data_IF_628259994859
#
_entry.id   IF_628259994859
#
_cell.length_a   1.000
_cell.length_b   1.000
_cell.length_c   1.000
_cell.angle_alpha   90.00
_cell.angle_beta   90.00
_cell.angle_gamma   90.00
#
_symmetry.space_group_name_H-M   'P 1'
#
loop_
_entity.id
_entity.type
_entity.pdbx_description
1 polymer ?
#
# COMPACT_ATOMS: atom_id res chain seq x y z
N UNK A 1 9.28 -10.07 -22.07
CA UNK A 1 8.16 -8.90 -21.22
C UNK A 1 6.87 -9.89 -20.46
N UNK A 2 6.87 -10.10 -19.33
CA UNK A 2 5.93 -10.58 -17.89
C UNK A 2 4.58 -9.75 -18.17
N UNK A 3 4.56 -8.66 -19.14
CA UNK A 3 3.49 -7.53 -19.25
C UNK A 3 2.65 -7.90 -20.93
N UNK A 4 1.53 -8.31 -20.79
CA UNK A 4 1.05 -8.80 -22.22
C UNK A 4 0.25 -6.99 -22.73
N UNK A 5 1.14 -6.69 -24.08
CA UNK A 5 -0.12 -5.61 -24.89
C UNK A 5 -1.49 -5.86 -25.34
N UNK A 6 -2.00 -4.75 -24.89
CA UNK A 6 -3.48 -4.31 -25.32
C UNK A 6 -4.04 -3.56 -26.21
N UNK A 7 -4.40 -3.91 -27.17
CA UNK A 7 -4.85 -2.73 -28.66
C UNK A 7 -5.59 -1.20 -27.92
N UNK A 8 -5.22 -0.23 -28.31
CA UNK A 8 -5.89 1.23 -28.30
C UNK A 8 -6.84 1.12 -28.70
N UNK A 9 -7.33 0.03 -29.79
CA UNK A 9 -8.55 -0.09 -30.47
C UNK A 9 -9.62 -0.80 -29.94
N UNK A 10 -9.49 -1.85 -29.22
CA UNK A 10 -9.63 -2.93 -28.83
C UNK A 10 -11.13 -2.40 -28.09
N UNK A 11 -12.32 -2.86 -28.55
CA UNK A 11 -13.35 -2.42 -27.63
C UNK A 11 -13.79 -2.63 -25.97
N UNK A 12 -12.85 -3.98 -25.85
CA UNK A 12 -12.80 -4.29 -25.01
C UNK A 12 -11.28 -4.20 -23.82
N UNK A 13 -10.80 -3.01 -24.41
CA UNK A 13 -9.39 -2.44 -23.40
C UNK A 13 -9.20 -3.09 -22.41
N UNK A 14 -10.49 -2.28 -21.45
CA UNK A 14 -10.13 -2.68 -19.75
C UNK A 14 -10.20 -3.78 -19.56
N UNK A 15 -10.92 -5.33 -20.50
CA UNK A 15 -10.76 -6.67 -20.03
C UNK A 15 -9.57 -6.98 -20.25
N UNK A 16 -8.52 -6.47 -21.44
CA UNK A 16 -7.50 -7.09 -21.80
C UNK A 16 -6.52 -6.68 -20.66
N UNK A 17 -6.20 -5.27 -20.31
CA UNK A 17 -5.55 -4.83 -19.77
C UNK A 17 -5.97 -5.52 -18.17
N UNK A 18 -6.91 -5.58 -18.13
CA UNK A 18 -7.09 -6.07 -16.42
C UNK A 18 -6.31 -7.61 -16.03
N UNK A 19 -6.89 -8.27 -17.45
CA UNK A 19 -6.53 -9.79 -17.29
C UNK A 19 -4.81 -9.61 -17.48
N UNK A 20 -3.84 -8.48 -18.38
CA UNK A 20 -2.60 -8.51 -18.27
C UNK A 20 -2.21 -8.23 -16.76
N UNK A 21 -2.96 -7.14 -16.28
CA UNK A 21 -1.99 -6.74 -14.73
C UNK A 21 -2.64 -7.89 -14.10
N UNK A 22 -3.69 -8.71 -13.62
CA UNK A 22 -3.43 -9.80 -13.01
C UNK A 22 -2.25 -10.81 -13.57
N UNK A 23 -2.27 -11.43 -14.66
CA UNK A 23 -1.56 -12.13 -14.83
C UNK A 23 0.08 -11.87 -14.58
N UNK A 24 0.48 -10.38 -14.43
CA UNK A 24 1.64 -9.75 -14.33
C UNK A 24 1.85 -9.80 -12.84
N UNK A 25 1.02 -9.56 -12.22
CA UNK A 25 0.82 -8.89 -10.44
C UNK A 25 1.92 -9.59 -9.83
N UNK A 26 1.78 -10.87 -9.91
CA UNK A 26 2.88 -11.72 -8.83
C UNK A 26 4.74 -11.44 -9.21
N UNK A 27 4.38 -10.89 -10.54
CA UNK A 27 6.06 -11.18 -10.74
C UNK A 27 6.59 -9.88 -10.20
N UNK A 28 5.57 -8.42 -10.75
CA UNK A 28 5.76 -7.07 -10.57
C UNK A 28 5.81 -6.78 -8.85
N UNK A 29 5.50 -7.25 -8.29
CA UNK A 29 5.27 -7.67 -6.36
C UNK A 29 6.37 -7.90 -6.13
N UNK A 30 6.99 -8.86 -6.59
CA UNK A 30 8.71 -9.18 -6.06
C UNK A 30 9.71 -8.72 -7.06
N UNK A 31 8.95 -7.67 -7.85
CA UNK A 31 10.33 -6.61 -8.08
C UNK A 31 11.25 -7.18 -9.41
N UNK A 32 12.39 -6.33 -10.17
CA UNK A 32 12.97 -6.38 -11.45
C UNK A 32 13.91 -5.72 -11.13
N UNK A 33 15.33 -6.17 -10.64
CA UNK A 33 16.18 -5.63 -10.44
C UNK A 33 16.96 -5.16 -11.86
N UNK A 34 16.85 -5.96 -12.49
CA UNK A 34 16.86 -5.30 -14.21
C UNK A 34 16.38 -4.17 -14.99
N UNK A 35 15.38 -4.07 -14.35
CA UNK A 35 14.86 -2.79 -14.55
C UNK A 35 14.37 -1.70 -13.33
N UNK A 36 14.97 -1.92 -12.57
CA UNK A 36 15.12 -0.91 -11.47
C UNK A 36 14.02 -1.14 -10.60
N UNK A 37 13.13 -2.04 -10.75
CA UNK A 37 11.72 -2.22 -10.14
C UNK A 37 11.89 -2.97 -8.43
N UNK A 38 11.84 -2.21 -7.60
CA UNK A 38 11.99 -2.82 -6.35
C UNK A 38 10.62 -3.82 -5.93
N UNK A 39 11.05 -4.73 -4.52
CA UNK A 39 10.47 -5.15 -4.33
C UNK A 39 9.05 -4.85 -3.54
N UNK A 40 7.97 -5.25 -4.30
CA UNK A 40 6.84 -4.90 -3.27
C UNK A 40 6.09 -5.24 -2.40
N UNK A 41 6.42 -6.61 -2.10
CA UNK A 41 6.28 -7.68 -1.23
C UNK A 41 7.48 -8.56 -0.89
N UNK A 42 7.82 -8.20 0.68
CA UNK A 42 7.95 -7.25 1.74
C UNK A 42 7.75 -5.67 0.99
N UNK A 43 6.91 -5.05 0.90
CA UNK A 43 7.20 -3.01 1.12
C UNK A 43 7.93 -2.85 1.97
N UNK A 44 8.94 -2.02 2.34
CA UNK A 44 9.71 -1.58 3.47
C UNK A 44 9.17 -0.41 3.61
N UNK A 45 8.84 0.76 4.31
CA UNK A 45 8.79 1.52 4.82
C UNK A 45 9.70 2.18 6.29
N UNK A 46 10.81 3.55 6.37
CA UNK A 46 11.30 3.38 7.42
C UNK A 46 10.52 3.73 9.12
N UNK A 47 9.79 4.52 8.27
CA UNK A 47 9.01 5.44 9.89
C UNK A 47 7.89 6.03 9.19
N UNK A 48 6.94 5.88 10.30
CA UNK A 48 5.21 5.85 9.66
C UNK A 48 5.15 6.76 11.52
N UNK A 49 4.62 8.05 11.32
CA UNK A 49 3.80 8.93 12.07
C UNK A 49 2.52 9.08 12.23
N UNK A 50 1.51 8.89 13.34
CA UNK A 50 -0.11 8.99 13.29
C UNK A 50 0.29 9.78 14.59
N UNK A 51 -1.39 10.47 14.87
CA UNK A 51 -1.71 11.19 15.67
C UNK A 51 -3.40 10.91 15.92
N UNK A 52 -3.73 10.32 16.97
CA UNK A 52 -5.36 9.85 17.16
C UNK A 52 -5.31 10.16 18.60
N UNK A 53 -6.61 11.38 18.56
CA UNK A 53 -7.42 11.14 17.57
C UNK A 53 -6.52 12.94 16.69
N UNK A 54 -5.72 13.42 17.21
CA UNK A 54 -5.05 14.84 16.39
C UNK A 54 -3.46 14.70 17.21
N UNK A 55 -3.27 15.43 17.27
CA UNK A 55 -1.61 15.53 17.76
C UNK A 55 -1.68 16.29 19.39
N UNK A 56 -2.88 16.70 20.27
CA UNK A 56 -2.87 16.10 21.33
C UNK A 56 -3.36 14.90 22.12
N UNK A 57 -3.42 14.36 21.28
CA UNK A 57 -4.38 12.72 21.92
C UNK A 57 -2.51 11.77 21.71
N UNK A 58 -2.59 10.99 21.07
CA UNK A 58 -1.41 9.96 21.20
C UNK A 58 -0.66 9.99 20.29
N UNK A 59 0.37 9.86 19.94
CA UNK A 59 1.35 9.70 18.98
C UNK A 59 1.90 9.03 19.09
N UNK A 60 1.58 7.97 17.86
CA UNK A 60 2.69 6.12 17.48
C UNK A 60 3.05 6.91 16.48
N UNK A 61 4.22 6.43 16.76
CA UNK A 61 5.56 5.75 15.73
C UNK A 61 6.08 4.54 15.33
N UNK A 62 5.92 4.45 14.17
CA UNK A 62 5.86 2.52 13.71
C UNK A 62 7.09 3.04 13.22
N UNK A 63 7.99 1.77 13.24
CA UNK A 63 9.56 1.86 12.40
C UNK A 63 9.74 0.80 12.06
N UNK A 64 10.72 0.41 10.99
CA UNK A 64 10.92 -0.75 10.53
C UNK A 64 9.75 -1.94 9.70
N UNK A 65 8.72 -0.93 9.38
CA UNK A 65 7.56 -1.11 9.13
C UNK A 65 8.13 -2.44 7.90
N UNK A 66 7.14 -3.62 7.64
CA UNK A 66 7.59 -4.83 6.63
C UNK A 66 6.09 -5.08 6.24
N UNK A 67 5.29 -4.73 5.42
CA UNK A 67 4.33 -4.93 4.76
C UNK A 67 4.07 -6.10 3.55
N UNK A 68 3.52 -6.91 4.40
CA UNK A 68 3.06 -8.31 3.06
C UNK A 68 1.93 -7.93 2.42
N UNK A 69 1.24 -9.24 1.59
CA UNK A 69 0.58 -9.50 1.02
C UNK A 69 0.16 -8.62 -0.44
N UNK A 70 0.93 -7.82 -0.65
CA UNK A 70 0.97 -7.25 -1.97
C UNK A 70 0.78 -8.15 -3.38
N UNK A 71 1.77 -9.10 -3.27
CA UNK A 71 1.66 -10.27 -4.16
C UNK A 71 0.12 -10.95 -4.49
N UNK A 72 -0.62 -10.94 -3.34
CA UNK A 72 -2.02 -11.62 -3.15
C UNK A 72 -3.66 -10.05 -3.34
N UNK A 73 -2.94 -8.98 -4.03
CA UNK A 73 -3.89 -8.30 -3.83
C UNK A 73 -5.10 -8.84 -5.46
N UNK A 74 -6.04 -8.69 -5.12
CA UNK A 74 -7.31 -8.84 -5.32
C UNK A 74 -7.68 -7.65 -6.37
N UNK A 75 -6.97 -7.60 -8.21
CA UNK A 75 -7.70 -6.41 -8.87
C UNK A 75 -8.96 -6.37 -9.02
N UNK A 76 -9.77 -5.83 -8.62
CA UNK A 76 -11.04 -5.83 -9.30
C UNK A 76 -11.53 -5.23 -10.72
N UNK A 77 -11.27 -3.98 -10.98
CA UNK A 77 -11.42 -3.41 -12.00
C UNK A 77 -9.96 -2.57 -12.38
N UNK A 78 -9.97 -2.30 -13.60
CA UNK A 78 -9.08 -1.33 -13.91
C UNK A 78 -9.56 -0.87 -15.31
N UNK A 79 -9.30 0.69 -15.41
CA UNK A 79 -10.41 1.29 -16.58
C UNK A 79 -8.71 2.16 -16.96
N UNK A 80 -8.84 2.51 -18.36
CA UNK A 80 -7.68 3.15 -18.79
C UNK A 80 -9.11 4.20 -19.51
N UNK A 81 -8.67 5.36 -19.30
CA UNK A 81 -9.67 6.81 -19.59
C UNK A 81 -8.56 7.57 -20.58
N UNK A 82 -7.87 6.97 -21.94
CA UNK A 82 -7.02 7.33 -22.67
C UNK A 82 -7.03 8.76 -23.24
N UNK A 83 -8.45 9.49 -23.32
CA UNK A 83 -8.29 11.22 -23.17
C UNK A 83 -8.13 11.72 -22.27
N UNK A 84 -8.89 11.69 -21.15
CA UNK A 84 -8.03 12.00 -20.19
C UNK A 84 -6.53 11.60 -19.15
N UNK A 85 -5.52 10.31 -20.58
CA UNK A 85 -4.85 9.68 -19.52
C UNK A 85 -4.59 9.57 -18.52
N UNK A 86 -5.83 9.01 -17.75
CA UNK A 86 -5.67 8.56 -16.50
C UNK A 86 -6.18 6.83 -16.43
N UNK A 87 -5.22 6.54 -15.46
CA UNK A 87 -5.79 4.68 -15.22
C UNK A 87 -6.59 5.21 -13.76
N UNK A 88 -7.78 4.10 -13.92
CA UNK A 88 -8.38 4.20 -12.41
C UNK A 88 -8.19 2.31 -12.12
N UNK A 89 -8.12 2.33 -10.86
CA UNK A 89 -8.00 0.74 -10.85
C UNK A 89 -8.55 0.91 -8.92
N UNK A 90 -9.41 -0.41 -9.12
CA UNK A 90 -9.96 -1.01 -7.84
C UNK A 90 -9.48 -2.15 -7.14
N UNK A 91 -8.84 -2.16 -6.25
CA UNK A 91 -8.24 -3.30 -5.42
C UNK A 91 -8.34 -3.38 -4.28
N UNK A 92 -8.52 -4.78 -4.08
CA UNK A 92 -8.60 -5.69 -2.63
C UNK A 92 -7.20 -6.14 -2.17
N UNK A 93 -6.95 -6.04 -0.98
CA UNK A 93 -5.77 -6.50 -0.42
C UNK A 93 -6.12 -7.05 0.93
N UNK A 94 -5.47 -8.27 1.46
CA UNK A 94 -5.04 -8.31 2.76
C UNK A 94 -3.77 -8.01 3.13
N UNK A 95 -3.38 -6.98 4.36
CA UNK A 95 -2.08 -6.68 4.30
C UNK A 95 -1.54 -7.25 5.83
N UNK A 96 -0.42 -7.92 5.96
CA UNK A 96 0.03 -7.96 7.41
C UNK A 96 1.34 -6.70 7.77
N UNK A 97 1.15 -6.47 8.43
CA UNK A 97 2.41 -5.82 9.09
C UNK A 97 2.98 -6.21 9.99
N UNK A 98 4.49 -5.88 9.83
CA UNK A 98 5.46 -6.45 10.91
C UNK A 98 6.38 -5.42 10.86
N UNK A 99 6.65 -4.50 12.73
CA UNK A 99 7.14 -3.53 12.68
C UNK A 99 6.96 -3.45 14.68
N UNK A 100 7.92 -2.10 14.70
CA UNK A 100 8.25 -1.78 16.00
C UNK A 100 7.29 -0.68 16.51
N UNK A 101 6.97 -0.57 17.72
CA UNK A 101 6.21 1.00 17.83
C UNK A 101 6.80 1.68 19.44
N UNK A 102 6.33 3.14 19.16
CA UNK A 102 6.55 3.67 20.11
C UNK A 102 5.37 4.86 20.17
N UNK A 103 4.47 4.51 21.63
CA UNK A 103 3.35 5.28 21.56
C UNK A 103 3.70 6.22 22.67
N UNK A 104 3.23 7.36 22.49
CA UNK A 104 3.30 8.49 23.63
C UNK A 104 2.10 8.60 23.62
N UNK A 105 1.30 9.61 25.14
CA UNK A 105 0.19 10.35 25.09
C UNK A 105 -0.37 10.40 25.92
N UNK A 106 -1.52 10.90 26.19
CA UNK A 106 -2.68 11.00 27.80
C UNK A 106 -3.67 10.97 27.33
N UNK A 107 -4.27 10.08 28.67
CA UNK A 107 -5.70 10.21 28.74
C UNK A 107 -6.18 10.62 29.82
N UNK A 108 -7.24 11.47 29.55
CA UNK A 108 -7.63 12.58 30.61
C UNK A 108 -6.15 13.74 31.08
N UNK A 109 -5.68 13.67 32.15
CA UNK A 109 -4.38 13.66 32.91
C UNK A 109 -3.06 12.44 33.27
N UNK A 110 -3.43 11.39 32.72
CA UNK A 110 -3.05 10.55 33.27
C UNK A 110 -1.77 10.40 31.78
N UNK A 111 -0.80 10.60 31.86
CA UNK A 111 0.85 10.22 30.76
C UNK A 111 0.50 8.65 30.29
N UNK A 112 0.35 7.98 29.22
CA UNK A 112 0.76 6.66 28.64
C UNK A 112 2.01 6.85 27.40
N UNK A 113 2.86 5.97 27.99
CA UNK A 113 4.03 5.40 27.29
C UNK A 113 3.63 4.21 27.12
N UNK A 114 4.60 3.82 25.59
CA UNK A 114 4.65 2.36 25.63
C UNK A 114 5.48 1.95 24.48
N UNK A 115 6.11 0.89 23.91
CA UNK A 115 6.99 0.43 23.31
C UNK A 115 7.31 -1.00 22.67
N UNK A 116 7.32 -1.55 21.41
CA UNK A 116 7.85 -2.81 21.61
C UNK A 116 7.21 -3.44 20.04
N UNK A 117 7.62 -4.62 19.55
CA UNK A 117 7.19 -5.38 18.70
C UNK A 117 5.37 -5.19 18.35
N UNK A 118 5.01 -4.72 17.52
CA UNK A 118 3.63 -4.66 17.40
C UNK A 118 3.06 -6.22 16.87
N UNK A 119 3.73 -7.28 16.40
CA UNK A 119 3.49 -8.44 15.91
C UNK A 119 3.12 -9.47 17.31
N UNK A 120 4.26 -9.14 18.10
CA UNK A 120 4.15 -9.76 19.11
C UNK A 120 3.61 -9.19 20.75
N UNK A 121 3.80 -7.90 20.99
CA UNK A 121 3.69 -7.14 22.11
C UNK A 121 2.42 -6.17 21.80
N UNK A 122 1.51 -6.60 22.62
CA UNK A 122 0.45 -5.04 22.81
C UNK A 122 0.21 -5.42 24.12
N UNK A 123 -0.16 -4.84 25.19
CA UNK A 123 -0.69 -4.46 26.51
C UNK A 123 -2.10 -4.68 26.15
N UNK A 124 -2.69 -5.16 27.25
CA UNK A 124 -3.91 -5.75 27.45
C UNK A 124 -4.99 -4.00 27.11
N UNK A 125 -4.42 -3.19 28.02
CA UNK A 125 -4.66 -1.70 28.01
C UNK A 125 -4.74 -1.17 26.54
N UNK A 126 -3.39 -1.12 25.48
CA UNK A 126 -3.41 -1.29 24.30
C UNK A 126 -4.38 -1.61 23.52
N UNK A 127 -4.43 -3.07 23.71
CA UNK A 127 -5.79 -3.75 22.62
C UNK A 127 -7.03 -3.48 22.85
N UNK A 128 -7.46 -2.92 24.33
CA UNK A 128 -8.84 -2.44 24.57
C UNK A 128 -8.74 -1.19 23.70
N UNK A 129 -7.83 -0.41 24.18
CA UNK A 129 -7.93 1.09 22.81
C UNK A 129 -8.62 0.87 21.69
N UNK A 130 -7.65 0.00 20.79
CA UNK A 130 -7.70 -0.74 19.48
C UNK A 130 -8.81 -1.34 19.14
N UNK A 131 -9.59 -1.65 19.92
CA UNK A 131 -10.59 -2.42 19.71
C UNK A 131 -11.89 -1.46 19.87
N UNK A 132 -11.59 -0.16 21.38
CA UNK A 132 -12.76 0.55 21.49
C UNK A 132 -13.07 1.82 20.41
N UNK A 133 -12.01 2.22 19.80
CA UNK A 133 -10.94 3.21 18.99
C UNK A 133 -11.05 3.08 17.75
N UNK A 134 -11.12 1.80 16.98
CA UNK A 134 -10.59 1.22 15.88
C UNK A 134 -11.34 2.09 14.71
N UNK A 135 -12.18 2.69 14.76
CA UNK A 135 -13.03 3.65 13.60
C UNK A 135 -12.02 5.17 13.61
N UNK A 136 -11.68 5.93 14.80
CA UNK A 136 -10.96 6.87 14.77
C UNK A 136 -9.18 6.94 14.11
N UNK A 137 -8.49 5.46 14.53
CA UNK A 137 -7.32 4.63 14.43
C UNK A 137 -7.28 4.57 13.07
N UNK A 138 -8.21 3.73 12.38
CA UNK A 138 -8.19 3.62 10.92
C UNK A 138 -8.61 5.07 10.21
N UNK A 139 -9.24 6.09 10.62
CA UNK A 139 -9.66 7.65 9.83
C UNK A 139 -7.98 7.96 10.31
N UNK A 140 -7.15 8.02 10.78
CA UNK A 140 -6.07 8.35 10.85
C UNK A 140 -4.79 7.82 10.30
N UNK A 141 -4.67 6.44 10.62
CA UNK A 141 -3.72 5.72 9.92
C UNK A 141 -3.85 5.29 8.77
N UNK A 142 -4.85 4.86 8.66
CA UNK A 142 -5.63 4.22 7.32
C UNK A 142 -4.88 5.37 5.78
N UNK A 143 -4.88 6.54 5.41
CA UNK A 143 -4.38 6.76 4.99
C UNK A 143 -2.82 7.05 4.55
N UNK A 144 -2.21 7.30 5.79
CA UNK A 144 -0.78 7.27 5.86
C UNK A 144 -0.20 5.47 5.05
N UNK A 145 -0.80 4.32 5.10
CA UNK A 145 -0.75 3.29 5.04
C UNK A 145 -0.89 3.44 3.14
N UNK A 146 -2.01 3.76 2.77
CA UNK A 146 -2.61 3.88 1.71
C UNK A 146 -1.43 5.03 0.80
N UNK A 147 -1.09 5.57 1.04
CA UNK A 147 0.17 6.82 0.68
C UNK A 147 0.95 6.16 0.73
N UNK A 148 1.48 5.55 1.59
CA UNK A 148 2.88 4.38 1.45
C UNK A 148 2.90 3.47 0.30
N UNK A 149 1.74 2.80 0.60
CA UNK A 149 1.78 1.72 -0.59
C UNK A 149 1.71 2.25 -1.64
N UNK A 150 0.58 3.06 -2.34
CA UNK A 150 0.21 3.92 -3.49
C UNK A 150 1.78 4.63 -4.13
N UNK A 151 2.49 4.83 -2.85
CA UNK A 151 3.91 5.84 -3.74
C UNK A 151 4.53 4.61 -4.24
N UNK A 152 4.93 3.80 -3.60
CA UNK A 152 5.86 2.59 -4.18
C UNK A 152 5.46 2.20 -5.17
N UNK A 153 3.96 1.42 -5.11
CA UNK A 153 3.43 1.03 -6.34
C UNK A 153 3.29 2.18 -7.44
N UNK A 154 3.42 3.15 -7.33
CA UNK A 154 3.16 4.62 -9.22
C UNK A 154 4.83 4.44 -8.83
N UNK A 155 5.74 4.43 -7.62
CA UNK A 155 7.33 4.82 -8.42
C UNK A 155 7.76 3.04 -9.29
N UNK A 156 7.13 2.10 -8.99
CA UNK A 156 7.68 1.25 -9.53
C UNK A 156 6.78 0.98 -11.13
N UNK A 157 5.70 1.60 -10.95
CA UNK A 157 4.93 1.52 -12.69
C UNK A 157 5.47 2.67 -13.34
N UNK A 158 5.74 4.10 -12.93
CA UNK A 158 6.25 4.55 -13.94
C UNK A 158 7.66 4.34 -14.03
N UNK A 159 8.33 3.67 -13.51
CA UNK A 159 10.03 3.07 -13.81
C UNK A 159 9.62 2.64 -15.05
N UNK A 160 8.35 1.44 -14.65
CA UNK A 160 8.22 0.54 -15.60
C UNK A 160 8.07 1.02 -16.79
N UNK A 161 6.83 1.84 -16.85
CA UNK A 161 6.27 2.45 -17.63
C UNK A 161 7.15 3.31 -19.16
N UNK A 162 8.34 4.11 -18.14
CA UNK A 162 9.16 4.99 -18.93
C UNK A 162 10.25 4.01 -19.82
N UNK A 163 10.35 2.46 -19.34
CA UNK A 163 11.07 1.92 -20.18
C UNK A 163 10.40 1.11 -21.45
N UNK A 164 8.99 1.27 -21.69
CA UNK A 164 7.97 0.33 -22.81
C UNK A 164 7.71 1.72 -23.38
N UNK A 165 7.72 1.61 -24.70
CA UNK A 165 6.98 2.53 -25.97
C UNK A 165 5.73 2.36 -25.84
N UNK A 166 5.04 3.30 -25.72
CA UNK A 166 3.59 3.84 -25.74
C UNK A 166 2.81 3.18 -26.62
N UNK A 167 3.44 2.90 -27.64
CA UNK A 167 2.94 2.00 -28.93
C UNK A 167 3.12 0.51 -28.90
N UNK A 168 4.23 0.21 -27.84
CA UNK A 168 4.31 -1.17 -27.81
C UNK A 168 3.15 -1.63 -26.72
N UNK A 169 3.10 -1.21 -25.65
CA UNK A 169 2.09 -1.57 -24.88
C UNK A 169 0.57 -1.18 -24.95
N UNK A 170 0.49 -0.87 -25.84
CA UNK A 170 -1.01 -0.40 -25.86
C UNK A 170 -0.80 0.15 -27.69
N UNK A 171 -0.76 -1.19 -28.49
CA UNK A 171 -0.86 -1.08 -30.03
C UNK A 171 -2.12 -0.27 -31.07
#
# INVERSE_FOLDING_TARGET
>A
SYISSCSRNDPNLNDCALKSARDSLHQFSQGDSERGLRPLDPLYVAEMTVYIPNKQGFKVTFKDNYFTGLSKLHLENLKFDLEKKMIIADALVTLDVKNTYDLSGRVLLIPVKSNGDSAIHLSDQINRILNEMWREIVADVGPSICQSLSTAVVENLSVLLEQVPYDELLP
#
